data_IF_924787957796
#
_entry.id   IF_924787957796
#
_cell.length_a   1.000
_cell.length_b   1.000
_cell.length_c   1.000
_cell.angle_alpha   90.00
_cell.angle_beta   90.00
_cell.angle_gamma   90.00
#
_symmetry.space_group_name_H-M   'P 1'
#
loop_
_entity.id
_entity.type
_entity.pdbx_description
1 polymer ?
#
# COMPACT_ATOMS: atom_id res chain seq x y z
N UNK A 1 -29.73 15.27 -42.42
CA UNK A 1 -28.86 15.72 -41.79
C UNK A 1 -28.31 14.95 -40.16
N UNK A 2 -28.69 14.09 -39.66
CA UNK A 2 -28.67 13.56 -38.93
C UNK A 2 -27.67 12.28 -39.21
N UNK A 3 -27.59 11.58 -40.24
CA UNK A 3 -26.71 10.83 -40.72
C UNK A 3 -25.52 11.32 -40.71
N UNK A 4 -25.01 12.27 -40.72
CA UNK A 4 -23.53 13.10 -40.95
C UNK A 4 -23.17 13.10 -39.73
N UNK A 5 -23.80 13.28 -38.60
CA UNK A 5 -23.68 13.29 -36.93
C UNK A 5 -23.12 12.36 -36.06
N UNK A 6 -24.24 11.26 -36.63
CA UNK A 6 -23.67 10.27 -35.93
C UNK A 6 -22.17 9.46 -36.51
N UNK A 7 -22.11 9.66 -37.82
CA UNK A 7 -20.68 9.27 -38.21
C UNK A 7 -19.45 9.85 -37.75
N UNK A 8 -19.79 11.19 -37.55
CA UNK A 8 -18.83 11.85 -37.46
C UNK A 8 -18.05 11.81 -35.30
N UNK A 9 -19.57 11.81 -34.56
CA UNK A 9 -19.61 11.33 -33.40
C UNK A 9 -18.66 10.01 -32.88
N UNK A 10 -18.83 8.94 -34.01
CA UNK A 10 -18.53 7.71 -33.90
C UNK A 10 -16.71 7.67 -33.91
N UNK A 11 -16.87 8.49 -35.30
CA UNK A 11 -15.28 8.79 -35.50
C UNK A 11 -13.98 9.19 -34.39
N UNK A 12 -15.11 10.29 -34.33
CA UNK A 12 -14.08 11.13 -32.91
C UNK A 12 -14.23 10.52 -31.65
N UNK A 13 -15.34 9.65 -31.09
CA UNK A 13 -15.37 8.72 -30.10
C UNK A 13 -14.58 7.52 -30.01
N UNK A 14 -13.70 6.84 -31.53
CA UNK A 14 -13.14 5.92 -32.00
C UNK A 14 -11.80 6.74 -31.59
N UNK A 15 -11.27 7.47 -32.13
CA UNK A 15 -9.95 8.67 -32.07
C UNK A 15 -9.49 8.28 -30.59
N UNK A 16 -10.81 9.37 -29.69
CA UNK A 16 -10.26 9.67 -28.42
C UNK A 16 -10.15 8.38 -28.13
N UNK A 17 -10.74 7.10 -28.07
CA UNK A 17 -11.14 6.44 -26.71
C UNK A 17 -9.88 5.33 -27.20
N UNK A 18 -9.06 5.53 -28.83
CA UNK A 18 -7.96 4.95 -28.89
C UNK A 18 -6.65 6.17 -28.26
N UNK A 19 -6.75 6.95 -28.34
CA UNK A 19 -5.47 7.87 -27.55
C UNK A 19 -5.53 7.72 -26.41
N UNK A 20 -6.81 7.55 -25.73
CA UNK A 20 -6.86 7.89 -24.09
C UNK A 20 -6.24 6.32 -23.58
N UNK A 21 -6.78 4.93 -24.56
CA UNK A 21 -6.03 3.84 -24.50
C UNK A 21 -4.75 3.62 -24.60
N UNK A 22 -4.31 4.30 -25.34
CA UNK A 22 -2.97 3.74 -25.57
C UNK A 22 -1.92 4.58 -24.66
N UNK A 23 -2.47 5.91 -24.29
CA UNK A 23 -1.54 6.64 -23.39
C UNK A 23 -1.72 6.30 -22.14
N UNK A 24 -3.41 5.30 -21.52
CA UNK A 24 -3.19 4.42 -20.13
C UNK A 24 -2.09 3.54 -20.16
N UNK A 25 -2.10 2.55 -21.40
CA UNK A 25 -1.49 1.02 -21.31
C UNK A 25 0.22 1.70 -21.63
N UNK A 26 0.32 3.10 -22.10
CA UNK A 26 2.07 3.45 -21.88
C UNK A 26 2.14 3.84 -20.27
N UNK A 27 1.38 5.04 -19.74
CA UNK A 27 1.57 5.55 -18.30
C UNK A 27 1.20 4.44 -17.54
N UNK A 28 0.50 3.51 -17.49
CA UNK A 28 -0.01 2.76 -16.01
C UNK A 28 1.18 1.73 -15.75
N UNK A 29 1.96 1.25 -16.67
CA UNK A 29 3.34 0.29 -15.94
C UNK A 29 4.40 1.43 -15.83
N UNK A 30 4.48 2.62 -16.22
CA UNK A 30 5.52 3.52 -15.58
C UNK A 30 4.93 3.63 -14.12
N UNK A 31 3.66 4.59 -13.78
CA UNK A 31 3.44 4.87 -12.27
C UNK A 31 3.74 3.59 -11.91
N UNK A 32 3.29 2.58 -12.09
CA UNK A 32 3.04 1.15 -11.17
C UNK A 32 4.81 0.55 -11.11
N UNK A 33 5.36 1.09 -11.63
CA UNK A 33 7.22 0.81 -11.51
C UNK A 33 8.05 1.93 -10.46
N UNK A 34 7.08 2.81 -10.40
CA UNK A 34 7.37 3.94 -9.51
C UNK A 34 6.49 3.43 -7.85
N UNK A 35 5.67 3.28 -8.00
CA UNK A 35 4.91 2.40 -7.12
C UNK A 35 5.33 1.33 -6.12
N UNK A 36 5.94 0.06 -7.21
CA UNK A 36 6.54 -0.64 -6.99
C UNK A 36 7.67 -0.51 -5.97
N UNK A 37 8.70 0.58 -7.09
CA UNK A 37 9.96 0.92 -6.02
C UNK A 37 10.31 1.60 -4.58
N UNK A 38 8.71 2.47 -4.74
CA UNK A 38 8.50 3.29 -3.39
C UNK A 38 8.20 2.43 -2.36
N UNK A 39 7.12 1.62 -2.98
CA UNK A 39 6.79 0.69 -1.51
C UNK A 39 7.62 -0.70 -1.60
N UNK A 40 8.31 -1.12 -2.09
CA UNK A 40 10.07 -1.86 -1.81
C UNK A 40 10.49 -1.17 -0.77
N UNK A 41 10.85 0.17 -1.20
CA UNK A 41 11.77 1.13 -0.53
C UNK A 41 11.34 1.15 1.51
N UNK A 42 10.07 1.92 0.67
CA UNK A 42 9.41 1.88 2.77
C UNK A 42 9.26 0.81 2.95
N UNK A 43 8.46 -0.12 2.85
CA UNK A 43 8.20 -1.81 3.53
C UNK A 43 9.56 -2.38 3.82
N UNK A 44 10.41 -2.09 2.95
CA UNK A 44 11.78 -2.38 3.55
C UNK A 44 12.49 -1.43 4.87
N UNK A 45 12.40 -0.68 4.83
CA UNK A 45 12.71 0.50 5.65
C UNK A 45 11.95 -0.18 7.00
N UNK A 46 10.47 -0.12 7.24
CA UNK A 46 9.68 -0.52 8.49
C UNK A 46 10.28 -1.97 8.70
N UNK A 47 10.17 -2.52 8.12
CA UNK A 47 11.03 -4.13 8.70
C UNK A 47 12.26 -3.80 9.17
N UNK A 48 13.31 -3.18 8.40
CA UNK A 48 14.27 -2.59 9.22
C UNK A 48 14.22 -2.25 10.81
N UNK A 49 13.47 -0.76 11.02
CA UNK A 49 13.31 -0.05 11.94
C UNK A 49 12.96 -1.23 12.88
N UNK A 50 11.69 -2.13 12.92
CA UNK A 50 10.81 -2.76 13.38
C UNK A 50 12.03 -3.72 13.89
N UNK A 51 13.04 -4.37 12.83
CA UNK A 51 13.85 -5.51 14.00
C UNK A 51 14.97 -4.94 14.08
N UNK A 52 15.40 -3.43 13.89
CA UNK A 52 16.19 -3.13 14.74
C UNK A 52 16.18 -2.63 16.20
N UNK A 53 14.78 -2.26 16.32
CA UNK A 53 14.32 -1.78 17.78
C UNK A 53 13.89 -2.82 18.61
N UNK A 54 13.82 -4.43 17.96
CA UNK A 54 13.46 -5.30 18.35
C UNK A 54 14.94 -5.86 18.99
N UNK A 55 16.39 -5.52 18.02
CA UNK A 55 17.76 -6.17 18.86
C UNK A 55 18.21 -5.20 19.58
N UNK A 56 17.26 -3.80 19.58
CA UNK A 56 17.98 -2.90 20.54
C UNK A 56 17.17 -3.10 22.14
N UNK A 57 15.73 -3.56 22.14
CA UNK A 57 14.89 -3.81 23.25
C UNK A 57 14.57 -5.57 23.23
N UNK A 58 15.39 -5.86 24.49
CA UNK A 58 15.05 -7.19 24.51
C UNK A 58 13.27 -7.37 25.45
N UNK A 59 12.64 -6.80 24.56
CA UNK A 59 11.27 -6.69 25.39
C UNK A 59 10.14 -7.23 24.39
N UNK A 60 9.33 -8.27 25.00
CA UNK A 60 8.23 -9.40 24.28
C UNK A 60 7.29 -8.13 23.83
N UNK A 61 7.29 -8.83 22.25
CA UNK A 61 6.49 -8.58 21.40
C UNK A 61 5.28 -8.01 21.50
N UNK A 62 5.01 -6.57 21.40
CA UNK A 62 3.51 -5.59 21.23
C UNK A 62 2.91 -6.37 20.44
N UNK A 63 1.55 -6.19 20.70
CA UNK A 63 0.39 -7.18 19.32
C UNK A 63 0.71 -6.72 18.18
N UNK A 64 1.03 -4.98 18.42
CA UNK A 64 0.83 -3.89 17.06
C UNK A 64 2.53 -4.09 16.44
N UNK A 65 3.33 -4.56 17.03
CA UNK A 65 4.48 -5.24 16.05
C UNK A 65 4.18 -6.34 15.31
N UNK A 66 3.36 -7.44 15.48
CA UNK A 66 2.79 -8.41 14.92
C UNK A 66 2.26 -8.28 13.65
N UNK A 67 0.98 -7.05 13.89
CA UNK A 67 0.12 -6.71 12.99
C UNK A 67 1.26 -5.31 11.78
N UNK A 68 2.11 -5.07 12.25
CA UNK A 68 2.90 -4.69 10.95
C UNK A 68 3.62 -5.36 10.11
N UNK A 69 4.03 -6.71 10.96
CA UNK A 69 4.38 -7.36 9.95
C UNK A 69 3.92 -8.40 9.11
N UNK A 70 2.88 -8.31 9.36
CA UNK A 70 1.42 -9.24 8.47
C UNK A 70 1.56 -8.10 7.54
N UNK A 71 1.35 -6.91 7.65
CA UNK A 71 0.99 -5.82 6.61
C UNK A 71 1.79 -5.39 5.96
N UNK A 72 3.23 -5.70 6.31
CA UNK A 72 4.72 -5.30 5.23
C UNK A 72 4.55 -6.75 4.52
N UNK A 73 4.27 -7.83 5.19
CA UNK A 73 4.02 -9.19 3.91
C UNK A 73 3.18 -9.06 3.37
N UNK A 74 2.19 -8.99 3.40
CA UNK A 74 0.65 -8.35 2.71
C UNK A 74 1.44 -7.70 1.73
N UNK A 75 1.76 -6.59 1.73
CA UNK A 75 2.56 -5.25 0.76
C UNK A 75 3.42 -5.86 -0.03
N UNK A 76 4.59 -7.14 0.12
CA UNK A 76 4.96 -7.07 -0.48
C UNK A 76 4.68 -8.54 -1.10
N UNK A 77 3.67 -8.89 -0.90
CA UNK A 77 2.61 -9.69 -1.97
C UNK A 77 1.90 -9.06 -3.18
N UNK A 78 1.59 -7.98 -2.59
CA UNK A 78 0.69 -7.40 -3.81
C UNK A 78 1.41 -6.46 -4.61
N UNK A 79 2.78 -6.20 -4.20
CA UNK A 79 3.42 -5.67 -4.88
C UNK A 79 3.97 -6.29 -5.97
N UNK A 80 4.06 -7.99 -5.70
CA UNK A 80 4.63 -8.47 -6.57
C UNK A 80 4.19 -8.88 -7.27
N UNK A 81 2.72 -8.81 -6.96
CA UNK A 81 1.04 -9.40 -7.42
C UNK A 81 0.45 -8.47 -9.06
N UNK A 82 0.91 -6.81 -8.15
CA UNK A 82 0.74 -5.75 -8.79
C UNK A 82 1.43 -5.77 -10.58
N UNK A 83 2.41 -6.15 -10.69
CA UNK A 83 2.84 -5.72 -12.38
C UNK A 83 2.36 -7.32 -13.05
N UNK A 84 2.13 -8.15 -12.86
CA UNK A 84 1.22 -8.96 -13.28
C UNK A 84 -0.07 -8.96 -13.52
N UNK A 85 -0.69 -8.31 -12.91
CA UNK A 85 -2.29 -7.25 -13.12
C UNK A 85 -2.00 -6.55 -14.25
N UNK A 86 -1.03 -5.61 -14.34
CA UNK A 86 -0.73 -4.50 -15.52
C UNK A 86 -0.58 -5.55 -16.31
N UNK A 87 0.49 -6.22 -16.45
CA UNK A 87 0.69 -7.13 -17.38
C UNK A 87 -0.37 -8.03 -18.57
N UNK A 88 -1.27 -8.37 -17.31
CA UNK A 88 -2.50 -8.96 -18.20
C UNK A 88 -3.48 -7.61 -18.92
N UNK A 89 -3.66 -6.93 -17.97
CA UNK A 89 -4.44 -5.79 -19.20
C UNK A 89 -3.73 -5.27 -20.38
N UNK A 90 -2.97 -5.36 -20.42
CA UNK A 90 -1.77 -4.57 -21.00
C UNK A 90 -1.54 -5.82 -22.58
N UNK A 91 -1.71 -7.05 -22.02
CA UNK A 91 -1.88 -7.91 -23.18
C UNK A 91 -2.93 -8.55 -23.46
N UNK A 92 -4.58 -8.19 -23.00
CA UNK A 92 -5.63 -8.44 -23.31
C UNK A 92 -6.03 -9.96 -22.59
N UNK A 93 -4.37 -10.52 -22.29
CA UNK A 93 -4.98 -12.37 -22.12
C UNK A 93 -4.28 -12.66 -20.50
N UNK A 94 -5.03 -13.74 -19.78
CA UNK A 94 -4.30 -14.00 -18.40
C UNK A 94 -3.26 -15.02 -18.52
N UNK A 95 -2.27 -15.02 -18.59
CA UNK A 95 -1.35 -16.15 -19.05
C UNK A 95 -1.20 -17.26 -17.30
N UNK A 96 -1.50 -16.71 -16.63
CA UNK A 96 -0.82 -17.14 -14.87
C UNK A 96 -2.41 -17.72 -14.41
N UNK A 97 -3.10 -18.35 -15.38
CA UNK A 97 -4.35 -19.53 -14.77
C UNK A 97 -5.53 -19.02 -13.55
N UNK A 98 -6.28 -19.64 -13.10
CA UNK A 98 -6.86 -19.05 -12.14
C UNK A 98 -6.81 -18.88 -10.75
N UNK A 99 -5.57 -19.73 -10.81
CA UNK A 99 -5.59 -19.37 -9.31
C UNK A 99 -4.63 -18.12 -8.44
N UNK A 100 -3.64 -18.00 -9.89
CA UNK A 100 -3.32 -16.42 -9.46
C UNK A 100 -4.06 -14.83 -9.38
N UNK A 101 -5.28 -15.47 -10.47
CA UNK A 101 -6.31 -14.28 -10.54
C UNK A 101 -6.94 -14.05 -9.24
N UNK A 102 -7.52 -15.31 -8.79
CA UNK A 102 -8.08 -15.44 -7.13
C UNK A 102 -7.14 -14.90 -6.15
N UNK A 103 -5.99 -15.29 -6.02
CA UNK A 103 -4.96 -14.77 -5.28
C UNK A 103 -4.86 -13.13 -5.27
N UNK A 104 -4.75 -12.65 -6.74
CA UNK A 104 -4.80 -10.98 -6.37
C UNK A 104 -6.42 -10.44 -6.32
N UNK A 105 -7.72 -10.91 -6.51
CA UNK A 105 -8.52 -10.82 -6.14
C UNK A 105 -8.59 -10.69 -4.38
N UNK A 106 -8.05 -11.89 -3.62
CA UNK A 106 -8.42 -12.07 -2.28
C UNK A 106 -7.50 -10.75 -2.00
N UNK A 107 -6.07 -10.84 -2.04
CA UNK A 107 -4.95 -9.58 -1.98
C UNK A 107 -5.68 -8.12 -1.54
N UNK A 108 -6.52 -7.78 -2.88
CA UNK A 108 -6.89 -6.58 -2.60
C UNK A 108 -7.73 -6.44 -1.57
N UNK A 109 -9.08 -7.28 -1.15
CA UNK A 109 -9.72 -7.65 -0.26
C UNK A 109 -9.15 -7.38 1.06
N UNK A 110 -8.21 -8.38 1.30
CA UNK A 110 -6.95 -8.12 2.42
C UNK A 110 -6.43 -6.83 2.63
N UNK A 111 -5.76 -6.14 1.60
CA UNK A 111 -5.09 -4.86 1.58
C UNK A 111 -6.46 -4.31 2.13
N UNK A 112 -7.31 -3.93 1.79
CA UNK A 112 -8.55 -2.91 2.06
C UNK A 112 -9.01 -2.90 3.40
N UNK A 113 -9.37 -4.44 4.26
CA UNK A 113 -9.14 -4.41 5.50
C UNK A 113 -8.26 -4.52 6.14
N UNK A 114 -6.97 -4.46 5.91
CA UNK A 114 -5.70 -4.14 6.73
C UNK A 114 -5.58 -2.54 6.80
N UNK A 115 -5.52 -1.76 5.77
CA UNK A 115 -6.12 -0.36 5.80
C UNK A 115 -7.23 0.18 7.12
N UNK A 116 -8.19 -0.54 7.05
CA UNK A 116 -9.29 0.22 7.62
C UNK A 116 -8.69 -0.31 8.98
N UNK A 117 -8.20 -1.56 9.41
CA UNK A 117 -7.70 -1.99 10.84
C UNK A 117 -6.16 -1.13 11.12
N UNK A 118 -5.65 -0.74 10.25
CA UNK A 118 -4.05 -0.12 10.53
C UNK A 118 -4.94 1.71 11.02
N UNK A 119 -6.32 2.09 10.21
CA UNK A 119 -6.60 3.27 10.70
C UNK A 119 -6.98 3.39 12.26
N UNK A 120 -7.80 2.50 12.28
CA UNK A 120 -8.58 1.91 13.19
C UNK A 120 -7.46 1.94 15.00
N UNK A 121 -6.42 1.13 14.40
CA UNK A 121 -5.14 0.44 15.24
C UNK A 121 -4.46 2.41 15.54
N UNK A 122 -4.44 2.99 14.74
CA UNK A 122 -3.91 4.44 14.94
C UNK A 122 -4.52 5.06 15.83
N UNK A 123 -6.10 5.00 15.29
CA UNK A 123 -6.84 5.93 15.94
C UNK A 123 -7.09 5.79 17.47
N UNK A 124 -6.77 4.54 17.90
CA UNK A 124 -6.41 3.92 19.25
C UNK A 124 -5.56 3.92 19.70
N UNK A 125 -4.30 3.85 19.19
CA UNK A 125 -3.13 4.58 19.82
C UNK A 125 -3.25 6.50 20.12
N UNK A 126 -3.84 6.90 19.25
CA UNK A 126 -3.90 8.31 19.63
C UNK A 126 -4.63 8.42 20.83
N UNK A 127 -5.95 8.00 20.59
CA UNK A 127 -7.23 7.89 21.85
C UNK A 127 -6.24 7.17 23.28
N UNK A 128 -5.58 6.44 23.35
CA UNK A 128 -4.34 5.89 24.32
C UNK A 128 -3.42 7.29 24.83
N UNK A 129 -2.43 7.46 23.69
CA UNK A 129 -1.83 8.88 24.42
C UNK A 129 -2.22 9.52 24.71
N UNK A 130 -3.58 10.45 24.59
CA UNK A 130 -4.22 11.46 25.06
C UNK A 130 -4.92 10.98 26.43
N UNK A 131 -5.32 10.19 26.48
CA UNK A 131 -6.31 9.60 27.55
C UNK A 131 -5.29 8.98 28.63
N UNK A 132 -4.16 8.15 28.53
CA UNK A 132 -3.22 7.93 28.83
C UNK A 132 -2.02 8.50 28.85
N UNK A 133 -1.21 9.72 29.43
CA UNK A 133 0.13 10.44 29.12
C UNK A 133 1.27 9.24 29.66
N UNK A 134 1.11 7.75 28.92
CA UNK A 134 2.10 6.71 29.13
C UNK A 134 3.09 7.07 28.76
N UNK A 135 3.68 7.70 30.23
CA UNK A 135 5.10 6.66 30.57
C UNK A 135 6.46 7.59 29.62
N UNK A 136 6.34 7.28 28.33
CA UNK A 136 7.18 7.69 27.16
C UNK A 136 7.80 8.98 27.44
N UNK A 137 6.90 10.01 27.64
CA UNK A 137 7.39 11.27 27.96
C UNK A 137 7.42 11.35 28.90
N UNK A 138 7.10 10.99 30.02
CA UNK A 138 8.05 11.13 31.35
C UNK A 138 8.93 10.23 31.74
N UNK A 139 9.70 9.73 30.88
CA UNK A 139 11.25 9.19 31.00
C UNK A 139 11.77 10.05 30.39
N UNK A 140 11.58 10.87 29.42
CA UNK A 140 12.69 11.73 28.68
C UNK A 140 12.26 13.15 29.37
N UNK A 141 11.12 13.45 30.36
CA UNK A 141 11.14 14.54 30.94
C UNK A 141 12.44 14.00 32.37
N UNK A 142 12.11 13.31 33.04
CA UNK A 142 12.52 12.65 33.96
C UNK A 142 14.30 12.76 34.11
N UNK A 143 14.55 11.96 32.61
CA UNK A 143 16.05 12.31 32.68
C UNK A 143 16.37 13.72 32.30
N UNK A 144 15.61 14.63 32.16
CA UNK A 144 16.33 16.27 31.40
C UNK A 144 15.84 16.75 33.01
N UNK A 145 15.32 16.44 34.32
CA UNK A 145 15.30 17.01 35.34
C UNK A 145 16.39 16.48 36.06
N UNK A 146 16.70 15.37 35.80
CA UNK A 146 18.01 14.90 36.56
C UNK A 146 19.56 15.35 36.16
N UNK A 147 19.46 15.77 34.95
CA UNK A 147 20.70 16.18 34.59
C UNK A 147 20.75 18.20 34.65
N UNK A 148 19.87 18.62 35.77
CA UNK A 148 19.73 19.73 36.35
C UNK A 148 20.02 20.26 37.70
N UNK A 149 19.69 19.35 38.44
CA UNK A 149 20.59 18.89 40.03
C UNK A 149 21.19 18.45 40.36
#
# INVERSE_FOLDING_TARGET
METTGLRMNNSVNQISEGEDVDMIKTLLPFLDGFILLSGLIGQTLVIIILTSRRKKESQPPHGTDTLLLALCAADLLLLVCQPFHTFAITRGAWPFGSFLCKAISFLGVACSTASGFTLAALAVTRYFIVVHPTWSYRKRINEQTLMLT
#
